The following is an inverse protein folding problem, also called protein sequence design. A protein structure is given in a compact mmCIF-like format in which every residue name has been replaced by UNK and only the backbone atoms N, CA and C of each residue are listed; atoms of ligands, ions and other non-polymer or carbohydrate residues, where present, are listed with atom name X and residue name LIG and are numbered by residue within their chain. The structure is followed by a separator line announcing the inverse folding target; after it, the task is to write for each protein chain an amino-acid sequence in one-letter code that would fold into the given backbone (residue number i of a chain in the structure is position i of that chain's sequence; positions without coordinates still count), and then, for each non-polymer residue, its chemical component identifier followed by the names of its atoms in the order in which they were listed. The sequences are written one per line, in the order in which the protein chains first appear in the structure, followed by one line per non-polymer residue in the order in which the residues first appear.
data_IF_246346649736
#
_entry.id   IF_246346649736
#
_cell.length_a   1.000
_cell.length_b   1.000
_cell.length_c   1.000
_cell.angle_alpha   90.00
_cell.angle_beta   90.00
_cell.angle_gamma   90.00
#
_symmetry.space_group_name_H-M   'P 1'
#
loop_
_entity.id
_entity.type
_entity.pdbx_description
1 polymer ?
#
# COMPACT_ATOMS: atom_id res chain seq x y z
N UNK A 1 64.92 12.00 -25.54
CA UNK A 1 64.16 12.47 -24.45
C UNK A 1 62.60 12.10 -25.06
N UNK A 2 62.07 10.79 -24.25
CA UNK A 2 61.02 10.89 -23.36
C UNK A 2 59.52 11.75 -23.61
N UNK A 3 58.72 10.89 -23.02
CA UNK A 3 58.44 10.07 -23.02
C UNK A 3 56.52 9.76 -23.03
N UNK A 4 55.28 8.48 -23.63
CA UNK A 4 54.71 8.32 -22.84
C UNK A 4 53.09 9.14 -22.61
N UNK A 5 52.19 8.85 -23.97
CA UNK A 5 50.92 7.62 -23.72
C UNK A 5 49.60 8.25 -22.47
N UNK A 6 48.62 8.09 -23.18
CA UNK A 6 47.38 7.58 -22.46
C UNK A 6 46.78 9.23 -21.96
N UNK A 7 45.81 9.30 -23.11
CA UNK A 7 44.38 10.37 -22.23
C UNK A 7 43.25 9.58 -23.14
N UNK A 8 43.07 8.07 -23.42
CA UNK A 8 42.05 7.51 -23.85
C UNK A 8 41.61 6.26 -22.84
N UNK A 9 41.18 6.93 -21.27
CA UNK A 9 40.54 6.12 -20.95
C UNK A 9 39.22 6.74 -19.60
N UNK A 10 38.69 7.54 -20.39
CA UNK A 10 37.48 8.35 -19.85
C UNK A 10 36.06 7.71 -20.23
N UNK A 11 35.94 7.59 -21.71
CA UNK A 11 34.40 7.58 -22.02
C UNK A 11 34.25 6.01 -22.55
N UNK A 12 34.92 5.17 -22.36
CA UNK A 12 34.25 3.87 -22.11
C UNK A 12 33.49 3.27 -20.70
N UNK A 13 34.30 3.63 -19.93
CA UNK A 13 34.00 3.63 -18.49
C UNK A 13 32.44 4.19 -18.33
N UNK A 14 31.96 5.37 -18.57
CA UNK A 14 30.63 5.59 -18.09
C UNK A 14 29.74 4.71 -19.90
N UNK A 15 30.00 4.22 -21.43
CA UNK A 15 28.72 3.78 -21.73
C UNK A 15 28.74 2.43 -20.91
N UNK A 16 29.97 1.75 -20.45
CA UNK A 16 29.79 0.85 -20.22
C UNK A 16 28.97 0.47 -18.91
N UNK A 17 28.93 0.97 -17.70
CA UNK A 17 27.57 1.41 -16.77
C UNK A 17 26.65 1.72 -17.54
N UNK A 18 26.16 2.45 -18.42
CA UNK A 18 24.62 2.40 -18.79
C UNK A 18 24.67 1.43 -19.50
N UNK A 19 25.06 0.44 -20.36
CA UNK A 19 24.63 -0.30 -20.97
C UNK A 19 24.83 -1.56 -20.19
N UNK A 20 25.22 -1.60 -18.91
CA UNK A 20 24.64 -2.29 -17.53
C UNK A 20 23.37 -2.56 -16.96
N UNK A 21 23.23 -0.94 -16.80
CA UNK A 21 22.36 -0.43 -16.35
C UNK A 21 21.09 -1.01 -17.43
N UNK A 22 20.95 -0.07 -18.37
CA UNK A 22 19.87 -1.04 -19.99
C UNK A 22 19.29 -2.30 -19.69
N UNK A 23 20.89 -3.46 -19.40
CA UNK A 23 20.72 -4.20 -19.92
C UNK A 23 20.34 -5.26 -18.80
N UNK A 24 20.57 -4.61 -17.00
CA UNK A 24 19.48 -5.17 -16.38
C UNK A 24 18.48 -4.77 -15.88
N UNK A 25 17.72 -3.84 -16.63
CA UNK A 25 16.41 -3.36 -16.73
C UNK A 25 15.97 -4.37 -17.89
N UNK A 26 16.61 -3.93 -18.61
CA UNK A 26 15.54 -5.42 -19.99
C UNK A 26 15.25 -6.54 -19.67
N UNK A 27 16.34 -7.32 -18.64
CA UNK A 27 16.66 -8.58 -18.20
C UNK A 27 15.40 -8.80 -17.02
N UNK A 28 15.55 -7.66 -16.34
CA UNK A 28 14.16 -7.32 -15.08
C UNK A 28 13.09 -7.37 -15.69
N UNK A 29 12.94 -6.50 -16.76
CA UNK A 29 11.58 -6.69 -17.74
C UNK A 29 10.88 -7.63 -18.44
N UNK A 30 12.05 -8.59 -18.69
CA UNK A 30 11.91 -10.00 -19.43
C UNK A 30 11.37 -10.60 -18.49
N UNK A 31 11.77 -10.97 -17.24
CA UNK A 31 12.00 -11.99 -16.02
C UNK A 31 11.04 -11.31 -15.39
N UNK A 32 10.29 -10.00 -15.29
CA UNK A 32 9.23 -9.94 -14.60
C UNK A 32 7.95 -10.21 -15.10
N UNK A 33 7.68 -10.52 -15.94
CA UNK A 33 6.59 -11.43 -16.47
C UNK A 33 6.32 -12.78 -16.01
N UNK A 34 5.58 -12.50 -14.79
CA UNK A 34 5.23 -13.73 -13.62
C UNK A 34 5.91 -13.84 -12.35
N UNK A 35 5.84 -12.81 -11.70
CA UNK A 35 5.13 -13.45 -10.64
C UNK A 35 4.30 -14.25 -10.36
N UNK A 36 4.05 -15.73 -9.91
CA UNK A 36 3.16 -16.47 -9.65
C UNK A 36 2.61 -16.12 -8.07
N UNK A 37 1.74 -15.31 -8.12
CA UNK A 37 0.85 -14.99 -6.77
C UNK A 37 0.44 -16.70 -6.45
N UNK A 38 1.57 -16.93 -5.29
CA UNK A 38 1.59 -17.93 -4.40
C UNK A 38 0.47 -17.71 -3.69
N UNK A 39 -0.80 -17.71 -3.80
CA UNK A 39 -1.86 -17.73 -3.04
C UNK A 39 -1.70 -19.12 -2.53
N UNK A 40 -0.96 -19.22 -1.34
CA UNK A 40 -0.63 -20.08 -0.28
C UNK A 40 -2.13 -20.33 -0.17
N UNK A 41 -3.00 -20.78 -0.49
CA UNK A 41 -4.53 -21.70 -0.02
C UNK A 41 -3.77 -22.38 0.95
N UNK A 42 -4.75 -21.53 2.39
CA UNK A 42 -4.39 -22.34 3.79
C UNK A 42 -4.99 -23.29 3.16
N UNK A 43 -4.29 -24.78 3.68
CA UNK A 43 -5.00 -25.56 3.31
C UNK A 43 -5.70 -25.96 4.29
N UNK A 44 -7.19 -25.73 4.34
CA UNK A 44 -8.18 -26.62 5.07
C UNK A 44 -7.97 -27.60 5.21
N UNK A 45 -8.25 -28.51 6.26
CA UNK A 45 -7.65 -30.15 6.16
C UNK A 45 -8.71 -30.51 5.38
N UNK A 46 -7.94 -31.62 4.29
CA UNK A 46 -9.70 -32.44 3.51
C UNK A 46 -9.82 -33.34 4.45
N UNK A 47 -10.74 -32.92 4.73
CA UNK A 47 -11.92 -33.81 5.52
C UNK A 47 -13.30 -33.13 5.38
N UNK A 48 -13.65 -32.61 4.27
CA UNK A 48 -15.33 -32.10 3.67
C UNK A 48 -14.97 -32.55 2.99
N UNK A 49 -16.15 -34.04 3.04
CA UNK A 49 -16.72 -34.70 1.85
C UNK A 49 -17.68 -34.08 0.66
N UNK A 50 -17.62 -34.01 0.04
CA UNK A 50 -18.44 -34.02 -1.30
C UNK A 50 -19.82 -34.14 -0.60
N UNK A 51 -20.72 -33.39 0.62
CA UNK A 51 -22.38 -33.82 0.32
C UNK A 51 -22.43 -32.75 -0.80
N UNK A 52 -22.99 -32.94 -1.88
CA UNK A 52 -23.71 -32.88 -2.44
C UNK A 52 -25.61 -32.85 -2.03
N UNK A 53 -25.61 -31.58 -1.04
CA UNK A 53 -26.40 -31.34 -0.44
C UNK A 53 -27.05 -30.23 -1.77
N UNK A 54 -27.89 -30.59 -2.36
CA UNK A 54 -28.59 -29.86 -3.22
C UNK A 54 -30.11 -29.37 -2.16
N UNK A 55 -29.78 -28.70 -1.45
CA UNK A 55 -30.23 -27.21 -0.62
C UNK A 55 -29.83 -25.97 -1.07
N UNK A 56 -30.62 -25.68 -2.07
CA UNK A 56 -30.62 -24.19 -2.91
C UNK A 56 -31.25 -23.62 -1.04
N UNK A 57 -30.91 -23.38 -0.26
CA UNK A 57 -30.84 -22.10 0.50
C UNK A 57 -31.43 -20.95 0.12
N UNK A 58 -32.72 -20.86 0.33
CA UNK A 58 -33.12 -19.75 -0.14
C UNK A 58 -33.24 -18.99 0.93
N UNK A 59 -31.95 -17.73 0.07
CA UNK A 59 -31.24 -17.07 0.79
C UNK A 59 -32.35 -15.66 1.10
N UNK A 60 -32.95 -15.52 2.53
CA UNK A 60 -33.70 -14.92 2.45
C UNK A 60 -33.74 -13.76 2.13
N UNK A 61 -34.93 -12.82 1.74
CA UNK A 61 -35.41 -10.92 1.23
C UNK A 61 -34.25 -10.45 2.49
N UNK A 62 -34.41 -11.22 3.90
CA UNK A 62 -33.90 -10.43 4.36
C UNK A 62 -32.08 -10.46 4.76
N UNK A 63 -31.49 -11.65 4.33
CA UNK A 63 -30.34 -12.09 4.47
C UNK A 63 -29.63 -11.14 3.04
N UNK A 64 -30.47 -11.01 2.40
CA UNK A 64 -29.44 -10.24 1.49
C UNK A 64 -30.06 -8.59 0.91
N UNK A 65 -30.87 -8.29 2.06
CA UNK A 65 -30.69 -7.23 2.40
C UNK A 65 -29.68 -6.53 3.46
N UNK A 66 -29.25 -7.47 4.66
CA UNK A 66 -28.41 -7.30 5.62
C UNK A 66 -27.13 -7.70 4.85
N UNK A 67 -26.88 -8.26 3.81
CA UNK A 67 -25.70 -7.87 3.13
C UNK A 67 -25.53 -7.08 2.03
N UNK A 68 -26.09 -6.60 1.62
CA UNK A 68 -26.18 -5.21 0.80
C UNK A 68 -25.81 -4.00 1.97
N UNK A 69 -26.38 -4.05 3.01
CA UNK A 69 -26.08 -2.95 3.72
C UNK A 69 -24.71 -3.30 4.75
N UNK A 70 -24.10 -4.36 4.69
CA UNK A 70 -22.56 -4.81 4.88
C UNK A 70 -21.58 -4.58 3.73
N UNK A 71 -22.70 -4.88 2.54
CA UNK A 71 -21.08 -4.14 1.81
C UNK A 71 -21.39 -2.84 1.01
N UNK A 72 -22.37 -1.75 1.63
CA UNK A 72 -22.02 -0.42 1.65
C UNK A 72 -20.59 -0.16 2.47
N UNK A 73 -19.67 0.35 2.15
CA UNK A 73 -18.44 0.83 2.20
C UNK A 73 -17.88 1.93 1.24
N UNK A 74 -17.15 3.34 2.05
CA UNK A 74 -16.68 3.75 1.22
C UNK A 74 -15.19 4.25 1.96
N UNK A 75 -14.29 4.03 0.45
CA UNK A 75 -13.08 4.51 1.52
C UNK A 75 -12.45 5.35 0.34
N UNK A 76 -11.86 5.99 0.79
CA UNK A 76 -10.71 7.40 -0.02
C UNK A 76 -9.46 7.43 0.69
N UNK A 77 -8.58 7.49 -0.16
CA UNK A 77 -7.20 7.17 0.38
C UNK A 77 -6.09 8.43 -0.22
N UNK A 78 -5.76 9.24 0.83
CA UNK A 78 -4.70 10.44 -0.02
C UNK A 78 -3.35 10.11 0.67
N UNK A 79 -2.32 10.61 -1.07
CA UNK A 79 -1.16 10.67 -0.50
C UNK A 79 -0.83 11.53 -1.63
N UNK A 80 -0.01 13.09 -0.15
CA UNK A 80 0.75 13.99 -1.02
C UNK A 80 2.47 14.49 -0.51
N UNK A 81 2.85 14.92 -1.30
CA UNK A 81 4.47 14.76 -1.40
C UNK A 81 4.50 16.44 -1.56
N UNK A 82 4.56 17.89 -0.54
CA UNK A 82 3.98 18.69 -0.83
C UNK A 82 5.54 19.34 -1.22
N UNK A 83 6.36 19.27 -0.43
CA UNK A 83 7.64 18.83 -0.27
C UNK A 83 8.72 18.10 -0.49
N UNK A 84 10.02 17.86 -1.16
CA UNK A 84 10.42 16.53 -1.47
C UNK A 84 10.81 15.76 0.09
N UNK A 85 10.77 16.75 1.09
CA UNK A 85 11.22 16.20 2.47
C UNK A 85 9.91 16.14 3.63
N UNK A 86 8.48 16.44 2.38
CA UNK A 86 7.47 16.57 3.12
C UNK A 86 6.26 15.44 2.70
N UNK A 87 6.19 14.38 3.92
CA UNK A 87 5.17 13.39 3.05
C UNK A 87 3.86 13.54 4.09
N UNK A 88 2.59 13.60 3.32
CA UNK A 88 1.39 13.88 3.56
C UNK A 88 0.81 12.79 3.48
N UNK A 89 -0.08 11.69 4.39
CA UNK A 89 -1.18 10.31 3.63
C UNK A 89 -2.09 10.51 4.85
N UNK A 90 -2.84 9.13 4.53
CA UNK A 90 -4.07 8.91 4.85
C UNK A 90 -5.41 8.41 4.12
N UNK A 91 -6.47 8.70 5.20
CA UNK A 91 -8.40 8.07 4.46
C UNK A 91 -8.78 8.63 5.46
N UNK A 92 -10.17 8.05 4.43
CA UNK A 92 -11.22 8.81 5.39
C UNK A 92 -11.76 7.25 4.95
N UNK A 93 -12.59 6.94 5.64
CA UNK A 93 -13.08 5.27 5.67
C UNK A 93 -14.96 5.70 5.91
N UNK A 94 -16.26 5.05 5.48
CA UNK A 94 -17.70 4.71 6.14
C UNK A 94 -18.29 3.96 5.92
N UNK A 95 -18.54 3.19 6.51
CA UNK A 95 -19.92 2.30 6.53
C UNK A 95 -21.29 2.70 6.88
N UNK A 96 -22.50 2.06 6.97
CA UNK A 96 -23.35 2.49 7.66
C UNK A 96 -23.70 2.73 9.22
N UNK A 97 -23.13 2.10 9.95
CA UNK A 97 -22.74 1.84 11.38
C UNK A 97 -21.36 2.78 11.81
N UNK A 98 -20.44 2.73 11.17
CA UNK A 98 -19.00 3.50 11.83
C UNK A 98 -18.19 4.13 10.58
N UNK A 99 -17.37 5.66 10.92
CA UNK A 99 -16.56 6.07 10.01
C UNK A 99 -15.27 6.77 11.14
N UNK A 100 -13.91 6.67 10.01
CA UNK A 100 -12.50 7.08 10.41
C UNK A 100 -11.86 7.63 9.30
N UNK A 101 -11.23 8.69 10.33
CA UNK A 101 -10.68 9.57 9.53
C UNK A 101 -9.19 9.60 9.27
N UNK A 102 -8.23 9.40 9.27
CA UNK A 102 -6.57 9.49 9.42
C UNK A 102 -6.08 10.59 8.56
N UNK A 103 -5.10 11.10 8.95
CA UNK A 103 -4.51 11.95 9.03
C UNK A 103 -3.20 12.06 9.57
N UNK A 104 -2.04 11.93 8.13
CA UNK A 104 -0.56 11.92 9.41
C UNK A 104 0.41 12.66 8.30
N UNK A 105 1.39 13.22 8.79
CA UNK A 105 2.43 14.23 8.15
C UNK A 105 3.79 13.43 8.94
N UNK A 106 4.95 13.72 7.97
CA UNK A 106 6.37 13.22 8.33
C UNK A 106 6.94 14.51 7.72
N UNK A 107 7.86 14.96 8.37
CA UNK A 107 8.51 16.10 8.05
C UNK A 107 10.27 15.30 8.25
N UNK A 108 10.60 15.01 6.60
CA UNK A 108 11.88 14.09 6.95
C UNK A 108 13.41 14.88 7.32
N UNK A 109 13.26 16.23 7.36
CA UNK A 109 14.32 17.27 7.57
C UNK A 109 14.29 17.60 9.16
N UNK A 110 13.09 17.53 9.96
CA UNK A 110 13.33 18.04 11.67
C UNK A 110 12.94 16.31 11.92
N UNK A 111 12.88 15.41 11.41
CA UNK A 111 12.09 14.14 11.80
C UNK A 111 11.23 14.22 13.12
N UNK A 112 10.24 15.03 12.67
CA UNK A 112 9.07 15.37 13.08
C UNK A 112 7.99 14.61 12.56
N UNK A 113 7.09 14.15 13.03
CA UNK A 113 5.94 13.28 12.73
C UNK A 113 4.72 13.59 13.64
N UNK A 114 3.89 14.06 12.91
CA UNK A 114 2.24 14.37 13.35
C UNK A 114 1.34 13.86 12.55
N UNK A 115 0.17 13.75 13.41
CA UNK A 115 -1.17 12.92 12.73
C UNK A 115 -2.31 13.43 13.96
N UNK A 116 -3.66 13.38 13.54
CA UNK A 116 -4.69 13.52 13.68
C UNK A 116 -5.20 11.72 13.37
N UNK A 117 -6.64 11.09 14.02
CA UNK A 117 -7.49 10.40 14.10
C UNK A 117 -8.58 10.89 14.82
N UNK A 118 -9.44 10.67 14.12
CA UNK A 118 -10.87 10.70 14.71
C UNK A 118 -11.74 9.50 14.13
N UNK A 119 -12.75 9.08 14.62
CA UNK A 119 -13.97 8.15 14.57
C UNK A 119 -15.39 8.14 15.40
N UNK A 120 -16.36 7.69 14.69
CA UNK A 120 -17.36 7.98 15.15
C UNK A 120 -18.25 6.69 14.87
N UNK A 121 -19.43 6.76 15.64
CA UNK A 121 -20.37 5.73 15.21
C UNK A 121 -22.23 5.34 15.51
N UNK A 122 -22.63 4.84 14.79
CA UNK A 122 -24.03 4.92 14.95
C UNK A 122 -25.06 5.55 16.43
N UNK A 123 -24.33 5.03 16.87
CA UNK A 123 -25.02 5.09 18.54
C UNK A 123 -24.48 6.49 19.11
N UNK A 124 -23.10 7.53 17.75
CA UNK A 124 -23.25 8.92 18.33
C UNK A 124 -21.86 8.63 18.95
N UNK A 125 -21.13 7.61 20.02
CA UNK A 125 -20.30 7.61 20.17
C UNK A 125 -19.12 8.11 19.03
N UNK A 126 -18.05 8.94 19.85
CA UNK A 126 -17.10 9.41 18.89
C UNK A 126 -16.02 10.02 19.92
N UNK A 127 -14.79 9.84 19.03
CA UNK A 127 -13.34 10.26 19.61
C UNK A 127 -12.48 10.95 18.69
N UNK A 128 -11.69 11.17 19.29
CA UNK A 128 -10.27 12.68 18.15
C UNK A 128 -9.42 11.87 19.03
N UNK A 129 -8.34 11.51 18.49
CA UNK A 129 -6.82 11.94 18.87
C UNK A 129 -5.64 12.53 17.66
N UNK A 130 -4.87 13.44 18.42
CA UNK A 130 -3.87 13.99 17.95
C UNK A 130 -2.61 13.80 18.73
N UNK A 131 -1.67 13.75 17.74
CA UNK A 131 -0.45 13.55 18.02
C UNK A 131 1.09 14.07 17.67
N UNK A 132 2.13 14.92 18.52
CA UNK A 132 3.27 15.84 17.68
C UNK A 132 4.28 15.23 18.30
N UNK A 133 5.05 14.81 17.36
CA UNK A 133 6.38 13.82 17.70
C UNK A 133 7.72 14.39 17.20
N UNK A 134 8.20 15.75 17.96
CA UNK A 134 9.33 16.49 18.02
C UNK A 134 10.24 16.00 18.36
N UNK A 135 11.34 15.51 17.42
CA UNK A 135 12.73 15.53 18.83
C UNK A 135 13.27 16.85 18.58
N UNK A 136 12.87 17.36 20.06
CA UNK A 136 13.67 18.30 20.53
C UNK A 136 15.25 17.69 20.75
N UNK A 137 16.34 17.91 19.97
CA UNK A 137 17.64 17.56 19.91
C UNK A 137 18.41 19.19 20.76
#
# INVERSE_FOLDING_TARGET
MARSDIKYCCSYKCSLTHFLIVFILITNHINGGRIPVNMKSRRVPSDMSVYASEESSEMTRKDIVEMIHKSQYFQDIFSEQPDPMIIQFGHVCENPTEWEQRFEQRDFNSNHYQGKMRWGNRNGDYGEHYWDLGHAG
#
